data_IF_549172928883
#
_entry.id   IF_549172928883
#
_cell.length_a   1.000
_cell.length_b   1.000
_cell.length_c   1.000
_cell.angle_alpha   90.00
_cell.angle_beta   90.00
_cell.angle_gamma   90.00
#
_symmetry.space_group_name_H-M   'P 1'
#
loop_
_entity.id
_entity.type
_entity.pdbx_description
1 polymer ?
#
# COMPACT_ATOMS: atom_id res chain seq x y z
N UNK A 1 -1.78 4.58 -5.67
CA UNK A 1 -0.74 5.78 -5.48
C UNK A 1 -1.24 7.41 -6.02
N UNK A 2 -1.90 7.97 -5.68
CA UNK A 2 -2.28 9.39 -5.98
C UNK A 2 -1.13 10.26 -5.37
N UNK A 3 -0.77 11.01 -5.82
CA UNK A 3 0.36 12.42 -5.26
C UNK A 3 -0.56 13.27 -3.75
N UNK A 4 -1.95 13.28 -4.12
CA UNK A 4 -2.93 14.01 -3.54
C UNK A 4 -4.13 13.10 -3.19
N UNK A 5 -4.06 12.71 -1.44
CA UNK A 5 -5.04 11.78 -1.35
C UNK A 5 -5.89 12.26 0.11
N UNK A 6 -5.85 13.81 0.19
CA UNK A 6 -6.15 14.74 1.73
C UNK A 6 -7.85 13.92 1.88
N UNK A 7 -8.80 14.08 1.26
CA UNK A 7 -10.22 13.81 0.63
C UNK A 7 -10.48 12.21 1.37
N UNK A 8 -9.34 11.63 0.62
CA UNK A 8 -9.51 9.90 1.02
C UNK A 8 -9.12 9.61 2.36
N UNK A 9 -7.78 10.15 3.03
CA UNK A 9 -6.99 10.11 3.90
C UNK A 9 -8.31 10.41 4.69
N UNK A 10 -8.87 11.64 4.96
CA UNK A 10 -9.87 12.35 5.81
C UNK A 10 -10.53 11.46 5.85
N UNK A 11 -11.50 11.34 4.80
CA UNK A 11 -13.02 10.88 4.96
C UNK A 11 -12.93 9.30 5.56
N UNK A 12 -11.88 8.55 4.92
CA UNK A 12 -12.13 7.13 4.95
C UNK A 12 -11.16 6.47 6.11
N UNK A 13 -9.69 7.09 5.05
CA UNK A 13 -8.10 6.08 5.60
C UNK A 13 -7.86 6.08 7.05
N UNK A 14 -7.64 7.30 7.62
CA UNK A 14 -7.42 7.71 8.69
C UNK A 14 -8.21 7.14 10.12
N UNK A 15 -9.66 6.95 9.77
CA UNK A 15 -10.91 6.76 10.37
C UNK A 15 -10.54 4.95 10.38
N UNK A 16 -10.45 4.63 9.17
CA UNK A 16 -10.52 2.56 9.12
C UNK A 16 -9.15 2.39 9.69
N UNK A 17 -7.73 2.97 9.90
CA UNK A 17 -6.35 3.08 9.95
C UNK A 17 -6.69 2.83 12.05
N UNK A 18 -7.21 3.79 12.57
CA UNK A 18 -7.24 3.75 13.62
C UNK A 18 -8.39 2.61 14.62
N UNK A 19 -9.19 2.85 13.99
CA UNK A 19 -10.48 1.60 14.10
C UNK A 19 -9.67 0.38 13.93
N UNK A 20 -8.74 0.06 12.99
CA UNK A 20 -8.16 -1.33 12.83
C UNK A 20 -6.82 -1.24 14.15
N UNK A 21 -6.51 -0.32 14.43
CA UNK A 21 -5.59 -0.56 15.67
C UNK A 21 -6.13 -0.54 17.07
N UNK A 22 -7.75 0.28 17.41
CA UNK A 22 -8.43 -0.38 18.49
C UNK A 22 -8.79 -1.81 18.40
N UNK A 23 -9.23 -2.40 16.98
CA UNK A 23 -9.67 -3.93 17.07
C UNK A 23 -8.43 -4.66 17.46
N UNK A 24 -7.37 -4.97 17.12
CA UNK A 24 -6.22 -5.44 17.66
C UNK A 24 -5.20 -5.17 18.69
N UNK A 25 -5.53 -3.66 19.15
CA UNK A 25 -5.08 -3.32 20.76
C UNK A 25 -3.35 -3.03 20.10
N UNK A 26 -3.93 -1.47 20.87
CA UNK A 26 -2.22 -0.71 20.83
C UNK A 26 -0.77 -1.36 20.72
N UNK A 27 -1.18 -2.58 21.68
CA UNK A 27 -0.08 -3.19 22.21
C UNK A 27 0.17 -4.08 21.26
N UNK A 28 -0.01 -4.51 20.23
CA UNK A 28 -0.48 -5.51 19.62
C UNK A 28 0.20 -4.84 17.84
N UNK A 29 0.05 -3.57 18.02
CA UNK A 29 0.22 -3.10 16.52
C UNK A 29 1.64 -2.06 16.57
N UNK A 30 2.25 -2.17 15.80
CA UNK A 30 3.28 -1.03 15.45
C UNK A 30 2.41 -0.12 14.11
N UNK A 31 2.46 1.41 13.60
CA UNK A 31 1.98 2.21 12.89
C UNK A 31 2.85 2.95 11.89
N UNK A 32 4.11 2.35 10.62
CA UNK A 32 4.75 2.89 10.10
C UNK A 32 4.02 4.07 8.96
N UNK A 33 3.91 5.19 8.59
CA UNK A 33 3.54 5.59 7.34
C UNK A 33 4.89 6.96 7.37
N UNK A 34 5.03 6.54 5.50
CA UNK A 34 5.79 7.57 4.94
C UNK A 34 4.82 8.56 4.16
N UNK A 35 4.84 9.57 3.75
CA UNK A 35 4.39 9.79 2.99
C UNK A 35 5.75 10.78 1.71
N UNK A 36 5.01 11.02 0.61
CA UNK A 36 5.82 11.01 -0.48
C UNK A 36 6.11 12.48 -0.95
N UNK A 37 5.35 13.44 -0.24
CA UNK A 37 5.55 15.12 -0.99
C UNK A 37 4.61 15.14 -1.60
N UNK A 38 3.08 14.73 -0.99
CA UNK A 38 2.20 15.75 -1.54
C UNK A 38 2.45 16.89 -1.55
N UNK A 39 1.48 17.80 -2.57
CA UNK A 39 1.53 19.33 -2.35
C UNK A 39 -0.33 19.53 -1.95
N UNK A 40 -1.25 19.31 -1.66
CA UNK A 40 -2.16 19.30 -0.86
C UNK A 40 -2.53 18.66 0.81
N UNK A 41 -3.66 19.14 1.25
CA UNK A 41 -3.82 18.75 2.92
C UNK A 41 -3.46 16.90 3.20
N UNK A 42 -3.05 16.30 2.28
CA UNK A 42 -2.17 14.96 2.93
C UNK A 42 -1.25 15.06 4.33
N UNK A 43 -0.52 16.12 3.91
CA UNK A 43 0.66 16.06 5.81
C UNK A 43 -0.36 16.42 6.87
N UNK A 44 -1.22 17.11 6.28
CA UNK A 44 -1.83 17.97 7.67
C UNK A 44 -2.84 16.36 7.86
N UNK A 45 -3.37 15.75 7.01
CA UNK A 45 -4.09 14.72 7.48
C UNK A 45 -3.72 13.93 8.34
N UNK A 46 -2.16 13.76 7.69
CA UNK A 46 -1.32 12.56 8.55
C UNK A 46 -0.81 12.47 9.74
N UNK A 47 -0.59 14.28 9.72
CA UNK A 47 -0.09 14.47 10.92
C UNK A 47 -1.32 14.50 12.23
N UNK A 48 -2.59 15.14 11.60
CA UNK A 48 -4.03 14.77 12.22
C UNK A 48 -3.92 13.37 12.99
N UNK A 49 -3.85 11.90 11.63
CA UNK A 49 -3.76 10.49 12.36
C UNK A 49 -2.51 10.21 13.63
N UNK A 50 -1.50 11.25 13.35
CA UNK A 50 -0.18 10.71 14.40
C UNK A 50 -0.85 10.92 15.58
N UNK A 51 -1.26 12.32 15.77
CA UNK A 51 -1.93 12.68 17.37
C UNK A 51 -3.12 11.97 17.48
N UNK A 52 -4.08 11.56 16.86
CA UNK A 52 -5.14 10.37 17.20
C UNK A 52 -4.36 9.21 17.62
N UNK A 53 -3.22 8.69 17.16
CA UNK A 53 -2.55 7.44 17.28
C UNK A 53 -2.05 7.48 18.29
N UNK A 54 -0.97 8.90 18.95
CA UNK A 54 -0.72 9.06 19.56
C UNK A 54 -1.53 9.03 21.26
N UNK A 55 -2.75 9.98 21.46
CA UNK A 55 -3.57 9.98 22.09
C UNK A 55 -4.37 8.72 22.92
N UNK A 56 -4.14 7.65 22.22
CA UNK A 56 -4.32 5.88 21.97
C UNK A 56 -2.92 5.16 22.28
N UNK A 57 -1.93 5.58 22.37
CA UNK A 57 -1.29 5.24 22.94
C UNK A 57 -0.80 3.81 22.53
N UNK A 58 -0.63 4.29 20.47
CA UNK A 58 -0.62 3.42 19.32
C UNK A 58 1.25 3.61 19.15
N UNK A 59 2.10 2.69 19.06
CA UNK A 59 3.61 2.89 18.72
C UNK A 59 3.36 3.46 17.45
N UNK A 60 4.04 4.37 16.99
CA UNK A 60 4.35 4.47 15.50
C UNK A 60 5.07 5.33 15.57
N UNK A 61 5.55 5.75 13.66
CA UNK A 61 6.42 6.38 13.25
C UNK A 61 5.96 6.85 11.75
N UNK A 62 5.72 8.68 12.01
CA UNK A 62 4.87 9.30 11.12
C UNK A 62 5.82 10.14 10.59
N UNK A 63 6.12 9.62 9.33
CA UNK A 63 7.59 11.04 8.41
C UNK A 63 6.70 11.52 7.40
N UNK A 64 6.43 12.28 7.04
CA UNK A 64 6.23 13.69 6.42
C UNK A 64 7.52 13.85 5.59
N UNK A 65 7.57 14.18 4.32
CA UNK A 65 8.08 14.59 3.63
C UNK A 65 7.73 16.36 3.18
N UNK A 66 9.32 17.08 3.58
CA UNK A 66 9.67 18.53 3.17
C UNK A 66 9.55 18.98 2.10
N UNK A 67 10.09 18.03 1.39
CA UNK A 67 10.10 18.51 -0.19
C UNK A 67 8.73 17.51 -0.94
N UNK A 68 8.08 18.28 -1.77
CA UNK A 68 7.14 17.72 -2.46
C UNK A 68 7.41 17.52 -4.14
N UNK A 69 6.91 16.08 -4.31
CA UNK A 69 6.85 15.87 -5.72
C UNK A 69 7.05 17.28 -7.07
N UNK A 70 6.31 17.81 -6.66
CA UNK A 70 6.42 19.17 -7.73
C UNK A 70 7.66 19.97 -7.58
N UNK A 71 8.10 19.81 -6.46
CA UNK A 71 9.77 20.24 -6.12
C UNK A 71 11.03 19.59 -6.78
N UNK A 72 10.59 18.24 -6.50
CA UNK A 72 11.86 17.23 -7.41
C UNK A 72 10.95 17.51 -8.80
N UNK A 73 10.61 17.43 -9.26
CA UNK A 73 9.96 17.50 -10.87
C UNK A 73 10.38 19.07 -11.61
N UNK A 74 10.50 20.07 -10.81
CA UNK A 74 11.00 21.35 -10.93
C UNK A 74 12.15 21.43 -10.78
N UNK A 75 13.28 20.70 -9.55
CA UNK A 75 14.56 21.30 -9.71
C UNK A 75 14.99 21.21 -11.16
N UNK A 76 16.09 22.91 -10.66
CA UNK A 76 17.14 23.14 -11.73
C UNK A 76 17.93 21.64 -12.37
N UNK A 77 18.12 21.87 -13.90
CA UNK A 77 18.46 20.62 -14.76
C UNK A 77 19.77 20.30 -13.82
N UNK A 78 20.55 21.28 -13.17
CA UNK A 78 21.90 21.11 -12.82
C UNK A 78 21.72 20.12 -11.69
N UNK A 79 20.39 19.95 -10.59
CA UNK A 79 20.35 19.94 -9.67
C UNK A 79 19.13 18.16 -9.59
N UNK A 80 18.95 18.02 -10.66
CA UNK A 80 18.53 16.53 -11.16
C UNK A 80 19.53 15.73 -10.95
N UNK A 81 19.21 14.52 -9.74
CA UNK A 81 20.44 13.54 -9.31
C UNK A 81 19.83 12.18 -10.09
N UNK A 82 20.15 11.39 -9.78
CA UNK A 82 19.96 9.86 -10.54
C UNK A 82 18.48 9.05 -10.61
N UNK A 83 18.06 8.74 -11.83
CA UNK A 83 16.41 8.34 -12.48
C UNK A 83 16.08 9.41 -13.19
N UNK A 84 16.45 10.54 -13.75
CA UNK A 84 15.97 10.87 -14.94
C UNK A 84 15.93 10.65 -15.95
N UNK A 85 15.54 10.47 -16.80
CA UNK A 85 15.44 10.04 -18.37
C UNK A 85 14.86 11.35 -19.58
N UNK A 86 15.12 10.87 -20.88
CA UNK A 86 15.24 11.52 -21.79
C UNK A 86 13.77 10.93 -22.45
N UNK A 87 12.80 11.90 -22.70
CA UNK A 87 11.86 10.80 -23.50
C UNK A 87 11.05 12.20 -24.58
N UNK A 88 10.38 11.78 -25.60
CA UNK A 88 10.14 12.64 -26.72
C UNK A 88 9.26 13.77 -25.83
N UNK A 89 8.61 13.81 -24.54
CA UNK A 89 8.22 14.79 -23.76
C UNK A 89 9.03 15.80 -23.45
N UNK A 90 10.20 15.14 -23.26
CA UNK A 90 11.23 15.93 -22.31
C UNK A 90 11.79 15.33 -21.34
N UNK A 91 12.30 15.64 -20.43
CA UNK A 91 12.84 14.49 -19.42
C UNK A 91 12.57 14.31 -18.03
N UNK A 92 12.16 13.41 -18.35
CA UNK A 92 10.81 12.69 -16.86
C UNK A 92 11.40 11.56 -15.64
N UNK A 93 11.48 12.14 -14.50
CA UNK A 93 11.81 10.98 -13.86
C UNK A 93 11.16 9.88 -13.13
N UNK A 94 11.97 8.88 -13.54
CA UNK A 94 11.35 7.53 -13.44
C UNK A 94 10.44 7.17 -12.26
N UNK A 95 9.07 7.02 -12.16
CA UNK A 95 8.24 6.57 -11.27
C UNK A 95 8.37 5.52 -9.86
N UNK A 96 8.96 4.28 -10.96
CA UNK A 96 9.71 3.28 -10.45
C UNK A 96 10.27 3.33 -9.39
N UNK A 97 11.78 3.66 -9.83
CA UNK A 97 12.97 3.84 -8.88
C UNK A 97 12.60 4.74 -7.32
N UNK A 98 12.12 5.71 -8.16
CA UNK A 98 11.79 6.94 -6.44
C UNK A 98 10.61 5.92 -5.49
N UNK A 99 9.22 5.39 -5.99
CA UNK A 99 8.66 4.79 -4.97
C UNK A 99 9.45 3.49 -4.29
N UNK A 100 10.11 2.67 -5.18
CA UNK A 100 10.91 1.13 -4.45
C UNK A 100 11.52 2.54 -3.12
N UNK A 101 12.26 3.15 -3.71
CA UNK A 101 13.29 4.16 -2.51
C UNK A 101 12.41 4.08 -0.94
N UNK A 102 10.79 4.63 -1.54
CA UNK A 102 10.34 5.31 -0.14
C UNK A 102 9.62 3.89 -0.26
N UNK A 103 9.32 2.68 -0.52
CA UNK A 103 8.55 1.59 0.58
C UNK A 103 9.95 1.01 1.27
N UNK A 104 11.18 1.46 0.17
CA UNK A 104 12.44 0.77 1.26
C UNK A 104 12.68 1.33 2.63
N UNK A 105 12.02 2.48 2.85
CA UNK A 105 12.25 3.30 4.17
C UNK A 105 11.12 2.72 5.13
N UNK A 106 10.17 2.35 4.81
CA UNK A 106 9.43 1.76 5.92
C UNK A 106 9.49 0.67 6.11
N UNK A 107 9.95 -0.38 4.80
CA UNK A 107 10.65 -1.80 5.46
C UNK A 107 12.03 -1.58 6.39
N UNK A 108 13.07 -0.87 6.35
CA UNK A 108 14.06 -0.27 7.11
C UNK A 108 13.47 0.26 8.47
N UNK A 109 12.40 0.32 8.77
CA UNK A 109 11.71 0.65 10.14
C UNK A 109 11.45 -0.69 11.10
N UNK A 110 11.82 -1.71 10.22
CA UNK A 110 11.03 -3.05 10.62
C UNK A 110 12.42 -3.59 11.22
N UNK A 111 13.61 -3.56 10.05
CA UNK A 111 15.28 -4.04 10.56
C UNK A 111 15.47 -3.68 11.68
N UNK A 112 15.30 -1.89 12.02
CA UNK A 112 15.44 -1.29 13.12
C UNK A 112 14.62 -1.83 14.39
N UNK A 113 13.61 -1.94 14.35
CA UNK A 113 12.87 -2.66 15.65
C UNK A 113 13.33 -4.34 15.54
N UNK A 114 13.56 -4.93 14.60
CA UNK A 114 14.07 -6.08 14.99
C UNK A 114 15.42 -6.04 15.46
N UNK A 115 16.39 -4.75 15.66
CA UNK A 115 17.79 -5.11 16.17
C UNK A 115 17.39 -4.28 17.64
N UNK A 116 16.33 -3.49 18.27
CA UNK A 116 15.61 -3.23 19.36
C UNK A 116 15.11 -4.91 20.25
N UNK A 117 15.05 -5.65 19.34
CA UNK A 117 14.30 -6.82 20.21
C UNK A 117 12.56 -6.92 19.72
N UNK A 118 12.43 -6.15 19.00
CA UNK A 118 10.68 -6.05 18.53
C UNK A 118 10.49 -6.80 17.52
N UNK A 119 9.63 -7.79 17.31
CA UNK A 119 9.54 -8.54 16.08
C UNK A 119 8.01 -8.54 15.65
N UNK A 120 7.40 -9.03 14.52
CA UNK A 120 6.09 -8.81 14.22
C UNK A 120 5.93 -10.32 13.21
N UNK A 121 4.43 -10.77 13.42
CA UNK A 121 4.40 -12.37 13.10
C UNK A 121 3.63 -11.96 11.80
N UNK A 122 2.94 -10.61 11.52
CA UNK A 122 2.31 -10.34 10.05
C UNK A 122 2.79 -8.56 9.56
N UNK A 123 3.30 -8.17 8.62
CA UNK A 123 3.62 -7.24 8.08
C UNK A 123 2.29 -6.93 7.04
N UNK A 124 1.23 -5.67 7.53
CA UNK A 124 0.46 -5.30 6.46
C UNK A 124 0.63 -4.29 5.75
N UNK A 125 0.73 -4.29 4.21
CA UNK A 125 1.58 -3.03 3.92
C UNK A 125 -0.08 -2.07 3.06
N UNK A 126 -0.36 -1.27 3.55
CA UNK A 126 -1.37 -0.36 2.94
C UNK A 126 -0.80 1.00 2.05
N UNK A 127 -1.56 0.43 0.54
CA UNK A 127 -1.55 2.11 -0.03
C UNK A 127 -2.93 2.56 0.36
N UNK A 128 -3.03 4.22 -0.37
CA UNK A 128 -4.22 4.85 -0.41
C UNK A 128 -5.18 4.36 -1.06
N UNK A 129 -5.81 3.21 -0.21
CA UNK A 129 -7.22 2.73 -0.56
C UNK A 129 -8.28 2.74 0.16
N UNK A 130 -9.41 2.67 -0.04
CA UNK A 130 -10.62 2.30 0.83
C UNK A 130 -10.94 1.35 1.16
N UNK A 131 -10.76 0.81 3.01
CA UNK A 131 -11.41 -0.08 3.22
C UNK A 131 -11.91 -0.09 4.53
N UNK A 132 -12.53 -1.39 5.30
CA UNK A 132 -12.90 -1.72 6.73
C UNK A 132 -11.92 -2.32 7.18
N UNK A 133 -12.27 -2.43 8.50
CA UNK A 133 -11.48 -3.59 9.36
C UNK A 133 -11.49 -4.79 9.21
N UNK A 134 -13.40 -5.19 8.33
CA UNK A 134 -13.48 -6.75 8.19
C UNK A 134 -12.66 -7.02 7.08
N UNK A 135 -12.51 -6.20 6.28
CA UNK A 135 -11.75 -6.46 4.48
C UNK A 135 -10.37 -6.97 4.97
N UNK A 136 -9.55 -6.28 6.38
CA UNK A 136 -8.27 -6.86 6.52
C UNK A 136 -8.49 -7.91 7.35
N UNK A 137 -9.08 -7.86 8.05
CA UNK A 137 -9.73 -9.16 9.05
C UNK A 137 -9.61 -10.66 7.93
N UNK A 138 -10.61 -9.97 6.91
CA UNK A 138 -10.76 -11.25 5.87
C UNK A 138 -9.44 -11.77 5.56
N UNK A 139 -8.84 -10.19 4.90
CA UNK A 139 -7.37 -10.75 4.08
C UNK A 139 -6.40 -11.50 5.38
N UNK A 140 -6.37 -11.15 6.54
CA UNK A 140 -5.51 -11.70 7.18
C UNK A 140 -6.18 -13.21 7.29
N UNK A 141 -6.89 -13.37 7.85
CA UNK A 141 -7.73 -14.44 7.70
C UNK A 141 -7.72 -15.80 6.58
N UNK A 142 -6.88 -15.27 5.28
CA UNK A 142 -6.92 -16.12 4.06
C UNK A 142 -5.94 -17.60 4.15
N UNK A 143 -6.55 -18.36 4.04
CA UNK A 143 -6.60 -19.87 4.27
C UNK A 143 -6.35 -20.52 5.97
N UNK A 144 -6.97 -19.59 6.70
CA UNK A 144 -6.80 -19.97 8.06
C UNK A 144 -5.59 -18.88 8.76
N UNK A 145 -5.03 -18.06 8.34
CA UNK A 145 -3.69 -17.21 8.66
C UNK A 145 -2.78 -18.18 8.19
N UNK A 146 -2.72 -19.24 7.47
CA UNK A 146 -1.75 -19.89 6.70
C UNK A 146 -1.29 -19.48 5.78
N UNK A 147 -0.46 -18.51 4.96
CA UNK A 147 0.22 -17.53 3.87
C UNK A 147 1.35 -17.29 4.04
N UNK A 148 2.21 -17.24 3.01
CA UNK A 148 3.71 -16.27 3.22
C UNK A 148 3.36 -14.88 2.66
N UNK A 149 2.33 -14.48 1.82
CA UNK A 149 1.72 -13.39 1.26
C UNK A 149 0.74 -13.73 0.63
N UNK A 150 -0.57 -12.72 1.47
CA UNK A 150 -1.55 -12.55 0.86
C UNK A 150 -2.03 -11.40 0.11
N UNK A 151 -3.10 -10.69 -0.95
CA UNK A 151 -2.90 -9.62 -1.66
C UNK A 151 -4.81 -9.36 -1.39
N UNK A 152 -5.45 -8.09 -0.87
CA UNK A 152 -6.60 -8.10 -1.34
C UNK A 152 -7.15 -7.72 -3.39
N UNK A 153 -8.04 -7.78 -3.19
CA UNK A 153 -8.54 -7.48 -4.90
C UNK A 153 -8.57 -5.61 -4.98
N UNK A 154 -8.35 -5.39 -5.22
CA UNK A 154 -8.14 -3.54 -5.66
C UNK A 154 -9.05 -3.10 -7.17
N UNK A 155 -10.63 -2.42 -6.31
CA UNK A 155 -11.39 -2.19 -7.53
C UNK A 155 -11.54 -0.59 -7.49
N UNK A 156 -10.83 -0.07 -8.92
CA UNK A 156 -11.50 1.12 -9.35
C UNK A 156 -12.70 1.69 -9.04
N UNK A 157 -13.53 1.12 -9.55
CA UNK A 157 -14.88 1.12 -10.07
C UNK A 157 -15.67 -0.57 -9.85
N UNK A 158 -15.99 -1.35 -8.86
CA UNK A 158 -16.59 -2.66 -9.24
C UNK A 158 -17.43 -2.04 -10.74
N UNK A 159 -17.66 -3.26 -11.34
CA UNK A 159 -16.57 -4.90 -11.51
C UNK A 159 -14.93 -4.63 -12.13
N UNK A 160 -14.61 -3.07 -12.27
CA UNK A 160 -13.41 -2.81 -13.01
C UNK A 160 -12.31 -3.02 -11.75
N UNK A 161 -11.63 -4.34 -12.13
CA UNK A 161 -10.33 -4.52 -10.85
C UNK A 161 -8.83 -3.58 -11.88
N UNK A 162 -8.43 -3.32 -10.63
CA UNK A 162 -7.25 -2.59 -10.68
C UNK A 162 -6.18 -3.01 -10.10
N UNK A 163 -4.73 -1.88 -9.92
CA UNK A 163 -3.65 -2.64 -9.39
C UNK A 163 -3.43 -3.73 -9.61
N UNK A 164 -3.46 -4.04 -10.99
CA UNK A 164 -2.68 -5.54 -11.65
C UNK A 164 -1.24 -5.55 -12.02
N UNK A 165 -0.51 -4.63 -11.65
CA UNK A 165 0.59 -4.59 -12.19
C UNK A 165 1.76 -5.48 -11.36
N UNK A 166 1.58 -5.86 -10.54
CA UNK A 166 2.59 -7.22 -9.92
C UNK A 166 1.70 -8.82 -10.48
N UNK A 167 0.25 -8.80 -10.30
CA UNK A 167 -0.77 -9.51 -10.20
C UNK A 167 0.06 -10.49 -11.62
N UNK A 168 0.07 -12.20 -10.53
CA UNK A 168 0.27 -13.00 -11.87
C UNK A 168 -0.42 -14.09 -11.38
N UNK A 169 -1.09 -15.06 -12.22
CA UNK A 169 -2.02 -16.02 -12.04
C UNK A 169 -0.82 -17.24 -11.62
N UNK A 170 -1.50 -18.30 -11.38
CA UNK A 170 -0.70 -19.67 -10.95
C UNK A 170 0.07 -19.79 -11.82
N UNK A 171 -0.15 -19.52 -13.15
CA UNK A 171 0.51 -20.10 -14.27
C UNK A 171 1.80 -19.30 -14.61
N UNK A 172 1.78 -18.01 -13.92
CA UNK A 172 2.89 -16.63 -14.07
C UNK A 172 2.00 -15.67 -15.09
N UNK A 173 0.84 -15.77 -15.75
CA UNK A 173 0.50 -14.80 -16.69
C UNK A 173 -0.21 -13.59 -16.01
N UNK A 174 -0.02 -12.53 -16.33
CA UNK A 174 -0.34 -11.36 -16.44
C UNK A 174 -2.19 -11.33 -16.54
N UNK A 175 -2.33 -10.24 -15.55
CA UNK A 175 -4.17 -10.31 -15.75
C UNK A 175 -4.78 -9.89 -17.25
N UNK A 176 -5.56 -10.52 -17.14
CA UNK A 176 -6.01 -10.44 -19.07
C UNK A 176 -7.01 -9.41 -19.29
N UNK A 177 -7.83 -9.13 -18.28
CA UNK A 177 -9.01 -7.68 -18.54
C UNK A 177 -9.34 -7.31 -16.95
N UNK A 178 -10.08 -6.06 -17.41
CA UNK A 178 -10.32 -5.31 -15.91
C UNK A 178 -11.55 -5.60 -15.27
N UNK A 179 -12.56 -6.63 -16.32
CA UNK A 179 -13.71 -7.64 -15.75
C UNK A 179 -13.43 -8.59 -16.03
N UNK A 180 -14.41 -9.20 -15.45
CA UNK A 180 -14.84 -11.34 -15.14
C UNK A 180 -14.26 -11.72 -16.57
N UNK A 181 -13.46 -12.52 -17.23
CA UNK A 181 -12.70 -13.22 -16.39
C UNK A 181 -11.16 -12.49 -16.42
N UNK A 182 -10.54 -12.29 -14.77
CA UNK A 182 -9.33 -11.79 -14.47
C UNK A 182 -8.80 -12.55 -15.10
N UNK A 183 -8.58 -13.63 -14.52
CA UNK A 183 -6.84 -14.64 -14.91
C UNK A 183 -6.77 -15.53 -16.08
N UNK A 184 -6.15 -16.08 -16.64
CA UNK A 184 -5.87 -16.90 -17.41
C UNK A 184 -5.62 -18.23 -17.11
N UNK A 185 -4.98 -18.64 -16.28
CA UNK A 185 -5.67 -19.95 -15.53
C UNK A 185 -6.33 -20.13 -15.09
N UNK A 186 -6.76 -21.89 -15.80
CA UNK A 186 -8.17 -22.26 -15.29
C UNK A 186 -8.45 -22.54 -13.83
N UNK A 187 -7.67 -23.06 -13.21
CA UNK A 187 -6.64 -22.81 -11.60
C UNK A 187 -7.00 -21.48 -10.73
N UNK A 188 -6.87 -20.59 -11.53
CA UNK A 188 -7.07 -19.63 -10.50
C UNK A 188 -8.38 -19.04 -10.81
N UNK A 189 -9.18 -18.98 -11.81
CA UNK A 189 -10.56 -18.58 -12.43
C UNK A 189 -11.54 -19.49 -11.45
N UNK A 190 -11.29 -20.69 -11.22
CA UNK A 190 -12.08 -22.36 -10.37
C UNK A 190 -11.80 -21.68 -9.41
N UNK A 191 -11.14 -21.31 -8.68
CA UNK A 191 -10.50 -20.78 -7.05
C UNK A 191 -11.75 -19.74 -7.04
N UNK A 192 -11.87 -18.46 -7.93
CA UNK A 192 -12.53 -17.38 -7.53
C UNK A 192 -14.12 -17.61 -7.75
N UNK A 193 -14.69 -18.43 -8.47
CA UNK A 193 -15.81 -18.78 -9.00
C UNK A 193 -16.86 -19.73 -7.91
N UNK A 194 -15.57 -21.03 -7.69
CA UNK A 194 -16.12 -21.61 -6.68
C UNK A 194 -15.93 -21.09 -5.32
N UNK A 195 -16.00 -19.72 -4.83
CA UNK A 195 -15.31 -19.10 -3.48
C UNK A 195 -14.21 -19.68 -2.59
N UNK A 196 -13.53 -20.15 -2.97
CA UNK A 196 -12.26 -21.27 -2.13
C UNK A 196 -11.70 -19.52 -1.56
N UNK A 197 -11.30 -20.25 -0.12
CA UNK A 197 -10.83 -18.85 0.64
C UNK A 197 -9.66 -18.42 0.44
N UNK A 198 -8.65 -19.00 -0.75
CA UNK A 198 -7.66 -18.22 -1.69
C UNK A 198 -7.72 -18.32 -2.95
N UNK A 199 -7.48 -17.60 -4.15
CA UNK A 199 -7.04 -17.65 -5.23
C UNK A 199 -5.76 -18.44 -5.38
N UNK A 200 -4.93 -18.73 -5.68
CA UNK A 200 -3.67 -19.16 -5.99
C UNK A 200 -3.30 -18.46 -6.97
N UNK A 201 -1.51 -17.81 -7.00
CA UNK A 201 -1.42 -16.97 -7.80
C UNK A 201 0.36 -17.17 -7.43
N UNK A 202 1.21 -16.63 -8.48
CA UNK A 202 2.42 -16.10 -8.25
C UNK A 202 2.94 -15.08 -7.84
N UNK A 203 2.59 -14.15 -8.26
CA UNK A 203 2.57 -13.12 -7.61
C UNK A 203 1.39 -12.05 -6.96
N UNK A 204 1.38 -11.41 -6.14
CA UNK A 204 0.17 -10.12 -6.11
C UNK A 204 0.81 -8.97 -5.61
N UNK A 205 0.37 -7.54 -5.27
CA UNK A 205 0.96 -6.38 -5.05
C UNK A 205 -1.11 -5.23 -5.40
N UNK A 206 -1.69 -5.50 -4.36
CA UNK A 206 -2.98 -4.84 -4.56
C UNK A 206 -3.94 -4.33 -3.87
N UNK A 207 -3.47 -2.19 -3.88
CA UNK A 207 -4.17 -1.87 -2.59
C UNK A 207 -3.39 -2.35 -0.93
N UNK A 208 -3.95 -3.10 -0.72
CA UNK A 208 -3.58 -3.95 0.82
C UNK A 208 -2.80 -5.21 0.35
N UNK A 209 -1.58 -5.55 1.19
CA UNK A 209 -1.24 -7.05 1.29
C UNK A 209 -0.62 -7.58 2.30
#
# INVERSE_FOLDING_TARGET
MHWNNAEVLKDYWNDAVIKLTETFGADNVFVSIYESGSWDDSKEALRMLDAELEKRNVPRRVEVSETTHYDEITKPEKERGEGWIDTSRGRELRRIPYLAKLRNKTIQDLIELSKKGITFDKVLFLNDVVFTVEDVLTLMDTNGGNYAAACSMDFSKPPLYYDTFALRDIEGHAHVMQTWPYFRSRTSRNALVNHLGAVPVTSCWNGIG
#
